data_IF_143232777933
#
_entry.id   IF_143232777933
#
_cell.length_a   1.000
_cell.length_b   1.000
_cell.length_c   1.000
_cell.angle_alpha   90.00
_cell.angle_beta   90.00
_cell.angle_gamma   90.00
#
_symmetry.space_group_name_H-M   'P 1'
#
loop_
_entity.id
_entity.type
_entity.pdbx_description
1 polymer ?
#
# COMPACT_ATOMS: atom_id res chain seq x y z
N UNK A 1 24.01 -26.96 -18.85
CA UNK A 1 22.90 -26.04 -18.84
C UNK A 1 22.19 -25.90 -17.99
N UNK A 2 21.01 -27.36 -17.29
CA UNK A 2 20.07 -27.19 -16.70
C UNK A 2 19.83 -26.37 -15.24
N UNK A 3 21.29 -26.43 -14.61
CA UNK A 3 21.47 -25.34 -13.72
C UNK A 3 21.37 -24.01 -13.14
N UNK A 4 21.81 -23.39 -14.20
CA UNK A 4 21.17 -22.05 -14.65
C UNK A 4 19.52 -21.66 -14.68
N UNK A 5 19.11 -22.34 -15.28
CA UNK A 5 18.00 -22.20 -14.97
C UNK A 5 17.02 -22.13 -13.95
N UNK A 6 16.94 -23.00 -13.50
CA UNK A 6 17.27 -24.07 -12.20
C UNK A 6 16.75 -22.39 -11.20
N UNK A 7 18.23 -22.44 -11.23
CA UNK A 7 18.67 -20.92 -9.91
C UNK A 7 17.90 -19.71 -10.33
N UNK A 8 17.61 -19.52 -11.82
CA UNK A 8 16.81 -17.81 -11.86
C UNK A 8 15.28 -18.43 -11.85
N UNK A 9 14.92 -19.76 -12.37
CA UNK A 9 13.10 -19.86 -11.77
C UNK A 9 13.19 -19.94 -10.44
N UNK A 10 14.08 -19.85 -9.53
CA UNK A 10 14.23 -20.34 -7.90
C UNK A 10 14.13 -19.03 -7.46
N UNK A 11 14.91 -17.37 -8.19
CA UNK A 11 15.19 -16.60 -7.81
C UNK A 11 13.89 -15.49 -8.14
N UNK A 12 13.47 -15.76 -9.33
CA UNK A 12 12.02 -15.74 -10.05
C UNK A 12 10.85 -15.47 -8.69
N UNK A 13 10.62 -17.16 -8.54
CA UNK A 13 9.54 -17.53 -7.45
C UNK A 13 10.00 -17.32 -5.95
N UNK A 14 11.10 -17.05 -5.71
CA UNK A 14 11.62 -16.50 -3.89
C UNK A 14 11.05 -14.65 -4.09
N UNK A 15 11.15 -13.82 -5.36
CA UNK A 15 10.95 -13.00 -5.76
C UNK A 15 9.59 -12.40 -5.77
N UNK A 16 8.49 -13.50 -5.84
CA UNK A 16 7.20 -13.62 -5.92
C UNK A 16 6.59 -13.70 -4.31
N UNK A 17 7.09 -14.64 -3.81
CA UNK A 17 7.07 -15.20 -1.87
C UNK A 17 7.34 -14.05 -1.21
N UNK A 18 8.56 -13.20 -1.71
CA UNK A 18 8.48 -11.98 -0.59
C UNK A 18 8.01 -10.60 -0.56
N UNK A 19 7.11 -10.84 -1.95
CA UNK A 19 6.25 -9.85 -1.82
C UNK A 19 5.30 -9.97 -1.51
N UNK A 20 4.36 -11.05 -0.68
CA UNK A 20 3.36 -11.28 -0.43
C UNK A 20 3.70 -11.82 1.57
N UNK A 21 4.51 -11.71 1.94
CA UNK A 21 4.28 -11.55 3.55
C UNK A 21 4.59 -10.41 4.26
N UNK A 22 3.55 -9.92 4.38
CA UNK A 22 3.23 -8.71 5.39
C UNK A 22 3.59 -9.25 6.60
N UNK A 23 4.80 -8.91 7.34
CA UNK A 23 5.03 -8.72 8.58
C UNK A 23 6.74 -8.12 9.24
N UNK A 24 6.82 -7.13 10.08
CA UNK A 24 7.85 -7.11 10.79
C UNK A 24 8.47 -6.27 10.78
N UNK A 25 9.06 -4.76 11.22
CA UNK A 25 9.90 -4.92 12.31
C UNK A 25 11.22 -3.63 11.92
N UNK A 26 11.84 -3.11 12.47
CA UNK A 26 12.94 -2.11 12.48
C UNK A 26 12.92 -1.38 11.62
N UNK A 27 13.91 0.02 11.89
CA UNK A 27 14.91 0.13 12.64
C UNK A 27 16.13 0.76 12.02
N UNK A 28 16.71 1.90 12.16
CA UNK A 28 17.69 2.47 11.89
C UNK A 28 17.78 3.12 10.50
N UNK A 29 18.10 4.26 9.91
CA UNK A 29 19.62 4.76 10.18
C UNK A 29 20.50 4.87 8.99
N UNK A 30 20.89 6.34 8.84
CA UNK A 30 22.32 6.42 8.34
C UNK A 30 22.47 6.55 6.65
N UNK A 31 22.78 8.11 6.72
CA UNK A 31 23.70 8.26 5.44
C UNK A 31 23.74 7.30 4.44
N UNK A 32 23.79 8.02 3.34
CA UNK A 32 24.53 7.55 2.24
C UNK A 32 24.24 8.12 0.78
N UNK A 33 25.28 9.15 0.14
CA UNK A 33 25.22 10.01 -0.75
C UNK A 33 26.63 10.44 -1.12
N UNK A 34 27.96 9.49 -1.87
CA UNK A 34 28.64 9.97 -2.76
C UNK A 34 29.86 8.72 -2.94
N UNK A 35 29.71 8.48 -4.38
CA UNK A 35 31.22 7.71 -4.75
C UNK A 35 30.59 7.35 -6.42
N UNK A 36 31.12 7.66 -7.00
CA UNK A 36 31.86 6.60 -8.31
C UNK A 36 30.75 7.10 -9.77
N UNK A 37 31.46 7.66 -10.11
CA UNK A 37 31.39 7.62 -11.78
C UNK A 37 33.02 7.44 -12.12
N UNK A 38 32.81 6.03 -12.69
CA UNK A 38 33.83 5.45 -13.26
C UNK A 38 34.12 4.60 -14.71
N UNK A 39 34.48 5.55 -15.79
CA UNK A 39 33.99 4.99 -17.05
C UNK A 39 35.74 3.86 -17.17
N UNK A 40 35.62 3.11 -18.72
CA UNK A 40 36.63 1.86 -18.78
C UNK A 40 35.98 1.17 -19.61
N UNK A 41 35.94 1.06 -21.02
CA UNK A 41 37.34 0.74 -21.97
C UNK A 41 37.74 -0.14 -22.08
N UNK A 42 38.29 -0.70 -23.63
CA UNK A 42 38.45 -1.78 -23.80
C UNK A 42 37.47 -3.05 -24.14
N UNK A 43 37.43 -3.56 -25.71
CA UNK A 43 38.91 -3.43 -26.53
C UNK A 43 38.21 -4.58 -27.33
N UNK A 44 38.51 -3.92 -29.08
CA UNK A 44 38.53 -4.93 -30.50
C UNK A 44 39.05 -6.29 -29.86
N UNK A 45 38.03 -7.18 -30.41
CA UNK A 45 38.46 -8.29 -31.65
C UNK A 45 38.36 -8.35 -33.09
N UNK A 46 38.96 -7.75 -33.60
CA UNK A 46 38.33 -7.97 -35.12
C UNK A 46 38.80 -9.42 -35.39
N UNK A 47 38.36 -10.23 -36.11
CA UNK A 47 38.10 -11.39 -36.76
C UNK A 47 37.89 -11.83 -38.25
N UNK A 48 38.13 -11.17 -39.22
CA UNK A 48 37.49 -11.17 -40.09
C UNK A 48 37.76 -12.93 -41.07
N UNK A 49 36.61 -13.19 -41.26
CA UNK A 49 36.75 -14.25 -42.20
C UNK A 49 36.05 -14.25 -43.24
N UNK A 50 36.33 -13.63 -44.23
CA UNK A 50 36.13 -13.94 -46.00
C UNK A 50 36.22 -15.35 -46.29
N UNK A 51 35.20 -15.87 -47.16
CA UNK A 51 35.51 -17.10 -46.90
C UNK A 51 34.16 -18.04 -47.17
N UNK A 52 33.53 -17.98 -48.36
CA UNK A 52 33.41 -19.29 -49.41
C UNK A 52 31.89 -20.11 -48.78
N UNK A 53 30.82 -20.02 -50.38
CA UNK A 53 30.40 -21.37 -50.67
C UNK A 53 28.97 -21.41 -49.74
N UNK A 54 28.02 -21.05 -50.50
CA UNK A 54 26.63 -21.90 -50.24
C UNK A 54 27.25 -23.72 -50.35
N UNK A 55 27.17 -24.05 -49.50
CA UNK A 55 27.36 -25.57 -49.63
C UNK A 55 26.65 -26.41 -48.22
N UNK A 56 25.48 -27.08 -48.78
CA UNK A 56 25.17 -27.95 -47.75
C UNK A 56 25.81 -28.41 -46.47
N UNK A 57 25.33 -28.05 -45.00
CA UNK A 57 26.81 -28.61 -44.13
C UNK A 57 26.10 -30.15 -43.78
N UNK A 58 25.95 -30.71 -44.15
CA UNK A 58 24.91 -32.17 -43.43
C UNK A 58 26.10 -33.14 -42.40
N UNK A 59 26.97 -32.18 -41.60
CA UNK A 59 27.97 -32.79 -40.60
C UNK A 59 26.84 -32.14 -39.26
N UNK A 60 27.49 -33.08 -37.90
CA UNK A 60 26.86 -32.87 -36.99
C UNK A 60 27.22 -31.89 -35.96
N UNK A 61 28.30 -31.28 -36.51
CA UNK A 61 28.69 -30.13 -36.11
C UNK A 61 28.27 -28.77 -36.21
N UNK A 62 27.34 -29.01 -37.83
CA UNK A 62 26.16 -27.88 -38.01
C UNK A 62 25.25 -28.28 -37.72
N UNK A 63 24.49 -29.20 -37.44
CA UNK A 63 23.01 -29.18 -36.43
C UNK A 63 23.22 -28.69 -34.95
N UNK A 64 24.39 -28.86 -34.30
CA UNK A 64 24.02 -28.01 -32.97
C UNK A 64 25.01 -26.65 -32.91
N UNK A 65 25.37 -26.32 -33.92
CA UNK A 65 25.35 -24.28 -34.20
C UNK A 65 24.26 -23.91 -34.40
N UNK A 66 23.41 -24.66 -35.42
CA UNK A 66 22.02 -24.37 -35.94
C UNK A 66 21.27 -24.09 -35.13
N UNK A 67 21.46 -25.13 -34.10
CA UNK A 67 20.54 -25.40 -32.75
C UNK A 67 20.40 -24.58 -32.01
N UNK A 68 21.79 -24.03 -31.75
CA UNK A 68 21.91 -23.42 -30.78
C UNK A 68 21.21 -21.76 -30.91
N UNK A 69 21.83 -21.01 -32.12
CA UNK A 69 20.68 -19.85 -32.89
C UNK A 69 19.30 -20.18 -33.20
N UNK A 70 18.61 -21.48 -33.19
CA UNK A 70 17.33 -21.39 -33.63
C UNK A 70 16.91 -21.42 -31.74
N UNK A 71 17.81 -22.17 -30.76
CA UNK A 71 16.75 -21.86 -29.53
C UNK A 71 17.20 -20.57 -28.90
N UNK A 72 18.01 -20.00 -29.57
CA UNK A 72 18.25 -18.43 -28.15
C UNK A 72 17.25 -17.74 -29.08
N UNK A 73 16.67 -17.83 -30.24
CA UNK A 73 15.58 -17.02 -31.15
C UNK A 73 14.18 -17.20 -30.46
N UNK A 74 14.09 -18.26 -30.48
CA UNK A 74 12.66 -19.12 -29.55
C UNK A 74 12.61 -18.73 -27.96
N UNK A 75 14.00 -18.84 -27.28
CA UNK A 75 14.22 -18.54 -25.92
C UNK A 75 13.85 -17.02 -25.52
N UNK A 76 14.25 -16.57 -26.53
CA UNK A 76 14.57 -14.89 -26.15
C UNK A 76 12.56 -14.08 -26.76
N UNK A 77 11.83 -14.65 -27.01
CA UNK A 77 10.67 -14.81 -27.95
C UNK A 77 9.53 -14.97 -26.76
N UNK A 78 9.80 -16.48 -26.14
CA UNK A 78 9.19 -17.08 -24.96
C UNK A 78 9.25 -15.94 -24.16
N UNK A 79 10.50 -15.54 -23.69
CA UNK A 79 10.93 -14.99 -22.34
C UNK A 79 10.51 -13.62 -22.74
N UNK A 80 10.51 -12.81 -23.73
CA UNK A 80 9.96 -11.59 -23.83
C UNK A 80 8.57 -11.98 -23.89
N UNK A 81 7.70 -12.66 -24.36
CA UNK A 81 6.53 -12.75 -24.40
C UNK A 81 5.57 -13.07 -22.46
N UNK A 82 6.71 -13.89 -21.78
CA UNK A 82 6.54 -13.75 -20.41
C UNK A 82 6.89 -12.41 -19.40
N UNK A 83 7.82 -11.98 -19.93
CA UNK A 83 7.94 -10.43 -19.45
C UNK A 83 7.21 -9.78 -19.78
N UNK A 84 6.73 -8.97 -20.74
CA UNK A 84 5.39 -8.38 -21.67
C UNK A 84 4.09 -8.75 -20.62
N UNK A 85 3.72 -10.50 -20.89
CA UNK A 85 2.40 -10.45 -20.04
C UNK A 85 2.77 -10.42 -17.96
N UNK A 86 3.92 -10.63 -17.83
CA UNK A 86 3.84 -9.82 -16.37
C UNK A 86 4.00 -8.58 -16.17
N UNK A 87 4.36 -7.86 -16.80
CA UNK A 87 3.77 -6.11 -17.52
C UNK A 87 3.29 -5.87 -17.50
N UNK A 88 2.15 -6.79 -18.52
CA UNK A 88 0.61 -6.29 -18.84
C UNK A 88 0.02 -6.95 -17.53
N UNK A 89 -0.29 -8.31 -17.10
CA UNK A 89 -0.64 -8.30 -15.35
C UNK A 89 -0.34 -7.26 -14.35
N UNK A 90 0.65 -6.49 -14.48
CA UNK A 90 1.17 -6.20 -13.18
C UNK A 90 0.38 -4.41 -13.60
N UNK A 91 0.55 -3.96 -14.65
CA UNK A 91 -0.34 -2.77 -15.33
C UNK A 91 -1.94 -3.02 -15.11
N UNK A 92 -2.48 -4.11 -15.26
CA UNK A 92 -3.88 -4.21 -14.82
C UNK A 92 -4.33 -4.53 -13.41
N UNK A 93 -3.23 -5.40 -12.83
CA UNK A 93 -3.60 -5.50 -11.51
C UNK A 93 -2.88 -4.45 -10.35
N UNK A 94 -1.84 -3.53 -11.53
CA UNK A 94 -1.39 -2.52 -10.45
C UNK A 94 -2.17 -1.35 -10.82
N UNK A 95 -3.46 -1.27 -10.51
CA UNK A 95 -4.65 -0.56 -10.25
C UNK A 95 -4.47 -1.11 -8.39
N UNK A 96 -3.73 -2.03 -7.86
CA UNK A 96 -3.52 -1.34 -6.60
C UNK A 96 -3.58 -0.04 -6.46
N UNK A 97 -4.81 0.85 -6.74
CA UNK A 97 -4.39 2.02 -6.21
C UNK A 97 -4.17 1.98 -4.40
N UNK A 98 -3.11 2.41 -4.30
CA UNK A 98 -2.25 2.49 -2.90
C UNK A 98 -3.22 1.69 -1.90
N UNK A 99 -3.03 0.17 -1.55
CA UNK A 99 -3.74 -0.50 -0.56
C UNK A 99 -4.25 0.26 0.77
N UNK A 100 -3.13 1.31 0.99
CA UNK A 100 -3.12 2.45 2.12
C UNK A 100 -4.01 3.47 1.52
N UNK A 101 -4.78 3.74 0.86
CA UNK A 101 -4.97 5.10 0.35
C UNK A 101 -6.47 5.62 1.74
N UNK A 102 -6.62 4.69 2.34
CA UNK A 102 -8.13 4.87 3.07
C UNK A 102 -7.69 4.58 4.43
N UNK A 103 -6.59 3.96 4.92
CA UNK A 103 -6.18 3.53 6.03
C UNK A 103 -5.53 4.86 6.97
N UNK A 104 -5.64 4.84 8.44
CA UNK A 104 -4.81 6.00 8.89
C UNK A 104 -3.26 4.84 8.81
N UNK A 105 -2.16 6.41 8.62
CA UNK A 105 -0.82 5.16 8.83
C UNK A 105 -0.63 5.54 10.29
N UNK A 106 -0.83 6.38 10.62
CA UNK A 106 -0.11 6.47 12.51
C UNK A 106 -1.18 5.82 13.35
N UNK A 107 -0.50 5.93 14.60
CA UNK A 107 -1.32 5.52 15.53
C UNK A 107 -2.30 6.76 16.11
N UNK A 108 -3.49 6.95 16.60
CA UNK A 108 -4.14 8.01 17.18
C UNK A 108 -3.35 8.84 18.23
N UNK A 109 -2.55 8.43 18.89
CA UNK A 109 -1.88 9.23 20.26
C UNK A 109 -0.52 10.12 19.44
N UNK A 110 -0.30 9.52 18.26
CA UNK A 110 1.05 10.14 17.65
C UNK A 110 -0.05 11.70 16.83
N UNK A 111 -0.99 11.13 16.00
CA UNK A 111 -2.06 11.84 15.55
C UNK A 111 -2.30 13.02 15.81
N UNK A 112 -3.12 12.46 17.26
CA UNK A 112 -3.72 14.05 17.68
C UNK A 112 -2.76 15.22 17.96
N UNK A 113 -1.50 14.86 18.64
CA UNK A 113 -0.09 15.38 18.64
C UNK A 113 0.27 16.24 17.58
N UNK A 114 0.65 16.20 16.32
CA UNK A 114 0.96 16.73 15.33
C UNK A 114 -0.13 18.28 15.37
N UNK A 115 0.49 18.86 15.17
CA UNK A 115 -0.03 20.37 14.91
C UNK A 115 -0.81 20.45 13.29
N UNK A 116 -2.07 20.81 13.60
CA UNK A 116 -2.79 21.01 11.97
C UNK A 116 -2.23 22.47 11.54
N UNK A 117 -1.13 22.28 10.42
CA UNK A 117 -1.00 23.33 9.99
C UNK A 117 -1.77 24.25 9.12
N UNK A 118 -2.82 23.02 8.47
CA UNK A 118 -4.27 24.03 7.82
C UNK A 118 -4.90 25.03 8.84
N UNK A 119 -5.13 24.77 10.23
CA UNK A 119 -5.86 25.53 11.13
C UNK A 119 -5.51 26.86 11.92
N UNK A 120 -3.98 26.85 11.53
CA UNK A 120 -3.66 28.55 12.12
C UNK A 120 -4.04 29.71 11.47
N UNK A 121 -4.77 29.60 11.05
CA UNK A 121 -5.98 31.10 10.61
C UNK A 121 -7.74 30.77 10.99
N UNK A 122 -7.20 29.45 12.23
CA UNK A 122 -9.14 29.62 12.16
C UNK A 122 -9.04 29.57 13.92
N UNK A 123 -7.72 29.76 14.51
CA UNK A 123 -7.95 30.44 15.99
C UNK A 123 -8.54 31.53 16.73
N UNK A 124 -9.99 31.69 15.99
CA UNK A 124 -10.90 32.83 16.49
C UNK A 124 -12.25 32.22 17.08
N UNK A 125 -12.27 31.52 17.06
CA UNK A 125 -14.04 30.93 17.16
C UNK A 125 -13.86 30.38 18.60
N UNK A 126 -14.26 30.68 19.69
CA UNK A 126 -14.74 30.18 21.32
C UNK A 126 -15.19 29.14 21.42
N UNK A 127 -15.82 28.34 20.43
CA UNK A 127 -16.61 26.89 20.37
C UNK A 127 -15.72 26.01 20.59
N UNK A 128 -15.44 25.06 21.52
CA UNK A 128 -14.77 23.99 21.54
C UNK A 128 -15.80 23.18 20.60
N UNK A 129 -15.06 22.09 19.06
CA UNK A 129 -15.97 21.50 18.74
C UNK A 129 -16.02 19.76 19.07
N UNK A 130 -15.17 19.66 20.94
CA UNK A 130 -15.69 17.99 21.37
C UNK A 130 -16.98 18.80 22.16
N UNK A 131 -18.29 18.63 21.77
CA UNK A 131 -19.06 18.70 22.78
C UNK A 131 -20.05 17.24 23.07
N UNK A 132 -20.33 16.53 23.94
CA UNK A 132 -20.82 15.29 23.95
C UNK A 132 -22.21 15.11 23.59
N UNK A 133 -22.85 14.14 22.82
CA UNK A 133 -24.06 14.13 22.41
C UNK A 133 -24.30 12.51 21.57
N UNK A 134 -24.91 13.45 20.44
CA UNK A 134 -25.98 12.86 19.12
C UNK A 134 -24.75 13.04 18.53
N UNK A 135 -24.04 12.32 17.72
CA UNK A 135 -23.09 12.60 16.33
C UNK A 135 -23.78 11.68 15.14
N UNK A 136 -24.06 12.83 14.00
CA UNK A 136 -23.80 11.96 12.76
C UNK A 136 -23.02 11.76 11.82
N UNK A 137 -22.55 10.41 11.79
CA UNK A 137 -21.51 10.32 10.92
C UNK A 137 -22.01 9.91 8.89
N UNK A 138 -20.98 9.99 8.27
CA UNK A 138 -20.98 9.28 6.94
C UNK A 138 -19.77 8.78 6.27
N UNK A 139 -19.54 7.24 6.51
CA UNK A 139 -17.83 7.05 6.02
C UNK A 139 -18.36 5.68 4.94
N UNK A 140 -16.87 5.54 3.75
CA UNK A 140 -16.96 4.74 3.01
C UNK A 140 -16.19 3.69 3.69
N UNK A 141 -16.47 1.94 3.31
CA UNK A 141 -16.08 0.99 3.90
C UNK A 141 -16.21 -0.08 3.16
N UNK A 142 -15.83 -1.15 2.47
CA UNK A 142 -16.21 -2.21 1.99
C UNK A 142 -16.43 -1.83 0.31
N UNK A 143 -15.93 -1.06 0.07
CA UNK A 143 -16.38 -0.49 -1.80
C UNK A 143 -17.84 0.36 -1.84
N UNK A 144 -18.41 1.14 -0.36
CA UNK A 144 -19.87 1.38 -0.33
C UNK A 144 -19.40 2.46 0.73
N UNK A 145 -20.69 3.53 0.10
CA UNK A 145 -20.71 4.78 1.60
C UNK A 145 -22.11 3.63 2.80
N UNK A 146 -21.56 4.19 3.95
CA UNK A 146 -22.47 3.99 4.87
C UNK A 146 -22.62 5.65 5.40
N UNK A 147 -24.15 5.31 6.10
CA UNK A 147 -24.61 6.88 6.82
C UNK A 147 -25.51 7.21 5.94
N UNK A 148 -26.12 8.65 6.37
CA UNK A 148 -26.17 9.00 7.74
C UNK A 148 -26.47 7.79 8.89
N UNK A 149 -25.71 7.94 9.91
CA UNK A 149 -25.55 7.16 10.65
C UNK A 149 -25.47 7.98 11.95
N UNK A 150 -26.24 7.76 13.58
CA UNK A 150 -26.28 8.49 14.40
C UNK A 150 -25.83 7.84 15.46
N UNK A 151 -24.48 8.10 16.28
CA UNK A 151 -24.10 7.55 17.37
C UNK A 151 -24.07 8.52 18.72
N UNK A 152 -23.72 7.70 20.06
CA UNK A 152 -23.33 8.69 20.92
C UNK A 152 -21.86 9.24 21.25
N UNK A 153 -21.65 10.03 21.19
CA UNK A 153 -19.96 10.31 22.25
C UNK A 153 -19.95 11.23 23.40
N UNK A 154 -19.12 11.22 24.26
CA UNK A 154 -18.95 11.18 25.47
C UNK A 154 -17.23 11.70 25.54
N UNK A 155 -17.07 13.23 25.51
CA UNK A 155 -15.78 13.72 25.99
C UNK A 155 -15.45 14.35 26.94
N UNK A 156 -14.47 13.40 27.54
CA UNK A 156 -13.78 14.28 29.13
C UNK A 156 -12.43 15.09 29.05
N UNK A 157 -13.20 15.74 29.28
CA UNK A 157 -12.54 17.09 29.57
C UNK A 157 -11.09 17.27 30.01
N UNK A 158 -10.80 15.88 31.09
CA UNK A 158 -9.56 15.95 32.15
C UNK A 158 -8.77 14.96 31.92
N UNK A 159 -9.10 13.72 30.98
CA UNK A 159 -8.67 12.97 30.83
C UNK A 159 -8.06 13.16 28.81
N UNK A 160 -8.79 13.95 28.50
CA UNK A 160 -8.65 14.35 27.09
C UNK A 160 -9.21 13.05 26.06
N UNK A 161 -9.94 11.80 26.39
CA UNK A 161 -10.78 10.90 26.38
C UNK A 161 -12.04 10.82 25.86
N UNK A 162 -12.38 10.46 24.97
CA UNK A 162 -13.48 10.13 24.17
C UNK A 162 -13.79 8.76 23.97
N UNK A 163 -14.86 8.62 24.73
CA UNK A 163 -15.97 7.56 24.52
C UNK A 163 -17.27 7.59 23.75
N UNK A 164 -17.86 5.83 22.79
CA UNK A 164 -19.08 6.28 22.74
C UNK A 164 -19.59 4.78 22.50
N UNK A 165 -21.17 5.20 21.59
CA UNK A 165 -21.70 3.36 21.13
C UNK A 165 -22.75 4.09 20.23
N UNK A 166 -22.69 3.06 19.45
CA UNK A 166 -24.08 2.82 18.15
C UNK A 166 -24.49 1.97 17.82
N UNK A 167 -25.01 1.57 16.45
CA UNK A 167 -25.33 0.94 15.54
C UNK A 167 -25.44 1.37 14.24
N UNK A 168 -24.99 0.67 13.12
CA UNK A 168 -25.08 1.31 11.57
C UNK A 168 -26.04 -0.28 11.08
N UNK A 169 -25.41 -0.24 9.54
CA UNK A 169 -25.88 -1.45 8.85
C UNK A 169 -24.46 -2.56 8.61
N UNK A 170 -23.48 -1.82 9.09
CA UNK A 170 -22.39 -3.16 9.61
C UNK A 170 -22.79 -3.80 10.85
N UNK A 171 -23.60 -3.05 12.06
CA UNK A 171 -23.72 -3.84 13.10
C UNK A 171 -23.42 -2.73 14.38
N UNK A 172 -23.48 -3.26 15.70
CA UNK A 172 -23.49 -2.33 16.68
C UNK A 172 -22.12 -1.89 17.28
N UNK A 173 -21.31 -1.29 18.01
CA UNK A 173 -20.13 -0.76 17.91
C UNK A 173 -19.83 -0.01 19.19
N UNK A 174 -18.55 -0.20 19.91
CA UNK A 174 -18.75 1.13 21.26
C UNK A 174 -16.76 1.54 20.46
N UNK A 175 -17.26 2.56 20.87
CA UNK A 175 -15.87 3.54 20.41
C UNK A 175 -15.15 4.09 21.84
N UNK A 176 -13.52 4.06 21.35
CA UNK A 176 -12.63 4.61 22.31
C UNK A 176 -11.99 5.21 21.86
N UNK A 177 -11.34 6.30 22.35
CA UNK A 177 -10.44 7.59 21.79
C UNK A 177 -9.72 8.88 22.38
N UNK A 178 -9.43 9.47 21.60
CA UNK A 178 -8.21 10.84 22.25
C UNK A 178 -8.75 11.54 21.62
N UNK A 179 -8.65 12.69 21.78
CA UNK A 179 -8.76 14.10 21.47
C UNK A 179 -7.89 15.45 21.88
N UNK A 180 -7.51 16.10 20.86
CA UNK A 180 -6.72 17.09 21.06
C UNK A 180 -7.18 18.64 21.13
N UNK A 181 -7.72 19.51 22.10
CA UNK A 181 -8.63 20.88 21.99
C UNK A 181 -7.11 21.52 21.42
N UNK A 182 -6.28 21.51 21.69
CA UNK A 182 -5.15 22.45 20.99
C UNK A 182 -4.91 22.07 19.22
N UNK A 183 -5.10 20.76 19.07
CA UNK A 183 -4.70 20.45 17.35
C UNK A 183 -6.30 20.25 16.83
N UNK A 184 -7.40 20.48 17.46
CA UNK A 184 -8.62 20.06 16.76
C UNK A 184 -8.51 18.45 16.28
N UNK A 185 -8.25 17.60 16.72
CA UNK A 185 -7.92 16.37 16.19
C UNK A 185 -8.26 15.25 17.12
N UNK A 186 -9.06 14.64 16.72
CA UNK A 186 -9.58 13.18 17.20
C UNK A 186 -9.56 11.80 16.35
N UNK A 187 -8.82 10.98 17.32
CA UNK A 187 -8.18 9.51 16.80
C UNK A 187 -9.23 8.46 17.54
N UNK A 188 -10.26 7.66 16.76
CA UNK A 188 -11.06 6.80 17.89
C UNK A 188 -10.60 5.65 17.25
N UNK A 189 -11.15 4.93 17.75
CA UNK A 189 -10.94 3.17 17.91
C UNK A 189 -12.57 2.54 18.06
N UNK A 190 -13.20 2.65 16.62
CA UNK A 190 -14.74 2.11 16.91
C UNK A 190 -14.19 0.18 16.67
N UNK A 191 -15.03 -0.38 17.38
CA UNK A 191 -14.79 -1.99 17.45
C UNK A 191 -15.88 -2.65 17.66
N UNK A 192 -16.44 -3.53 16.50
CA UNK A 192 -17.78 -3.94 16.17
C UNK A 192 -18.02 -5.15 17.35
N UNK A 193 -19.36 -5.11 17.91
CA UNK A 193 -19.69 -6.83 18.67
C UNK A 193 -20.28 -7.50 17.28
N UNK A 194 -19.66 -8.73 17.23
CA UNK A 194 -19.60 -9.91 16.70
C UNK A 194 -20.92 -10.19 16.79
N UNK A 195 -21.90 -10.87 15.68
CA UNK A 195 -23.01 -11.09 15.93
C UNK A 195 -23.96 -10.24 15.80
N UNK A 196 -23.59 -9.00 15.23
CA UNK A 196 -24.86 -7.96 15.19
C UNK A 196 -24.54 -7.22 13.84
N UNK A 197 -25.74 -7.05 13.04
CA UNK A 197 -26.03 -6.03 11.86
C UNK A 197 -25.73 -7.11 10.59
N UNK A 198 -24.36 -6.73 9.73
CA UNK A 198 -24.47 -7.79 8.59
C UNK A 198 -23.33 -8.84 8.64
N UNK A 199 -23.35 -10.13 8.89
CA UNK A 199 -22.47 -11.35 8.86
C UNK A 199 -21.23 -10.79 8.34
N UNK A 200 -21.53 -10.80 6.81
CA UNK A 200 -20.61 -10.52 5.84
C UNK A 200 -19.41 -9.06 6.28
N UNK A 201 -20.04 -8.44 6.67
CA UNK A 201 -19.22 -7.12 7.25
C UNK A 201 -18.41 -7.20 8.32
N UNK A 202 -19.74 -7.50 9.78
CA UNK A 202 -19.12 -7.44 10.68
C UNK A 202 -18.48 -8.75 11.23
N UNK A 203 -17.29 -8.54 11.23
CA UNK A 203 -16.20 -10.37 11.84
C UNK A 203 -16.02 -9.66 13.31
N UNK A 204 -16.46 -8.95 14.30
CA UNK A 204 -16.22 -7.93 15.38
C UNK A 204 -14.86 -7.89 15.58
N UNK A 205 -14.10 -7.01 14.33
CA UNK A 205 -12.83 -6.55 13.71
C UNK A 205 -12.96 -4.41 14.55
N UNK A 206 -11.98 -4.13 14.85
CA UNK A 206 -11.80 -2.79 14.78
C UNK A 206 -11.28 -2.02 13.97
N UNK A 207 -11.80 -0.85 13.48
CA UNK A 207 -11.77 0.50 12.79
C UNK A 207 -10.88 1.13 13.44
N UNK A 208 -10.14 2.07 13.15
CA UNK A 208 -9.42 2.73 13.35
C UNK A 208 -9.69 4.24 12.42
N UNK A 209 -10.03 5.50 13.08
CA UNK A 209 -10.54 6.52 12.69
C UNK A 209 -9.65 7.50 12.87
N UNK A 210 -9.52 8.72 12.32
CA UNK A 210 -8.66 9.76 12.01
C UNK A 210 -8.95 11.53 11.77
N UNK A 211 -9.66 11.83 12.76
CA UNK A 211 -10.61 13.12 11.85
C UNK A 211 -10.33 14.12 12.72
N UNK A 212 -9.93 15.49 11.62
CA UNK A 212 -9.23 16.73 11.67
C UNK A 212 -10.37 17.68 11.56
N UNK A 213 -10.94 18.90 12.83
CA UNK A 213 -11.92 19.55 12.16
C UNK A 213 -12.00 20.89 11.58
N UNK A 214 -12.89 20.83 10.83
CA UNK A 214 -13.06 21.67 9.50
C UNK A 214 -13.88 23.10 10.04
N UNK A 215 -13.49 23.81 10.24
CA UNK A 215 -14.06 25.19 10.67
C UNK A 215 -14.97 25.81 9.61
N UNK A 216 -15.04 25.51 8.38
CA UNK A 216 -15.41 26.10 7.17
C UNK A 216 -16.89 25.37 7.43
N UNK A 217 -17.07 23.89 8.04
CA UNK A 217 -18.26 23.33 7.49
C UNK A 217 -18.48 22.68 8.93
N UNK A 218 -17.99 23.33 10.28
CA UNK A 218 -18.35 22.60 11.25
C UNK A 218 -18.45 20.91 11.33
N UNK A 219 -17.51 20.84 10.59
CA UNK A 219 -17.29 19.28 10.66
C UNK A 219 -15.81 18.68 10.72
N UNK A 220 -16.22 17.36 11.54
CA UNK A 220 -14.98 16.93 11.46
C UNK A 220 -14.89 15.54 10.07
N UNK A 221 -13.72 15.74 9.44
CA UNK A 221 -13.30 14.92 8.25
C UNK A 221 -11.94 14.09 8.58
N UNK A 222 -12.11 13.20 7.70
CA UNK A 222 -10.95 11.91 8.32
C UNK A 222 -10.46 10.71 7.66
N UNK A 223 -9.54 10.19 7.89
CA UNK A 223 -9.87 8.63 7.17
C UNK A 223 -10.29 7.86 8.64
#
# INVERSE_FOLDING_TARGET
>A
MYSIYRVLLLIAYLGILIRCQGGGGGGGGGGGGGGGGGGGGGGGFGGGYYGGGGTACTTDECRRRSGIIIGSIIGGLVGLSLLICSIVLCYKHGKCRNPCAGRPFRNNSIFVKLPNLRNRKQQGYGISPFQSGIWSSRYFQYGRWHGPCQFSLSFDQQSMKVAGSGTDDVGTFTIDGIYSSKTHRIGLTKTYQRGTGNPSENLGHRVIIQLTWNAQNNQFKGK
#
